data_IF_566314621222
#
_entry.id   IF_566314621222
#
_cell.length_a   1.000
_cell.length_b   1.000
_cell.length_c   1.000
_cell.angle_alpha   90.00
_cell.angle_beta   90.00
_cell.angle_gamma   90.00
#
_symmetry.space_group_name_H-M   'P 1'
#
loop_
_entity.id
_entity.type
_entity.pdbx_description
1 polymer ?
#
# COMPACT_ATOMS: atom_id res chain seq x y z
N UNK A 1 8.22 11.15 -5.05
CA UNK A 1 7.73 10.43 -5.96
C UNK A 1 7.63 10.99 -7.14
N UNK A 2 8.26 10.31 -8.11
CA UNK A 2 8.56 10.92 -9.42
C UNK A 2 7.55 10.40 -10.17
N UNK A 3 6.76 11.18 -11.52
CA UNK A 3 6.09 10.78 -11.97
C UNK A 3 5.89 9.32 -12.60
N UNK A 4 7.19 9.18 -13.11
CA UNK A 4 7.72 7.65 -13.48
C UNK A 4 6.77 6.72 -12.48
N UNK A 5 7.12 6.59 -11.13
CA UNK A 5 6.74 5.44 -10.24
C UNK A 5 5.10 5.53 -9.80
N UNK A 6 4.49 6.65 -10.36
CA UNK A 6 3.02 6.62 -9.97
C UNK A 6 2.34 6.31 -11.08
N UNK A 7 3.19 6.26 -12.38
CA UNK A 7 2.64 5.75 -14.18
C UNK A 7 2.96 4.44 -13.39
N UNK A 8 3.65 3.88 -12.99
CA UNK A 8 4.03 2.54 -12.99
C UNK A 8 3.39 1.75 -12.18
N UNK A 9 2.87 2.57 -11.06
CA UNK A 9 2.04 2.12 -9.82
C UNK A 9 0.76 1.64 -10.65
N UNK A 10 0.26 2.75 -11.41
CA UNK A 10 -1.44 2.20 -11.79
C UNK A 10 -1.48 1.35 -12.70
N UNK A 11 0.03 1.28 -13.70
CA UNK A 11 -0.36 0.34 -14.44
C UNK A 11 -0.03 -0.95 -14.11
N UNK A 12 0.63 -1.38 -13.40
CA UNK A 12 1.17 -2.72 -12.20
C UNK A 12 -0.46 -3.18 -11.86
N UNK A 13 -1.11 -2.11 -10.72
CA UNK A 13 -2.21 -2.40 -10.12
C UNK A 13 -3.36 -2.66 -11.12
N UNK A 14 -3.45 -2.05 -12.03
CA UNK A 14 -4.59 -2.24 -13.53
C UNK A 14 -4.07 -3.62 -14.14
N UNK A 15 -3.04 -4.11 -14.53
CA UNK A 15 -2.93 -5.18 -14.92
C UNK A 15 -3.12 -6.79 -13.80
N UNK A 16 -2.29 -6.28 -12.39
CA UNK A 16 -2.59 -7.38 -11.42
C UNK A 16 -4.35 -7.57 -11.27
N UNK A 17 -4.94 -6.67 -11.14
CA UNK A 17 -6.75 -6.43 -10.94
C UNK A 17 -7.39 -7.38 -12.19
N UNK A 18 -6.76 -7.06 -13.86
CA UNK A 18 -7.29 -7.96 -15.02
C UNK A 18 -6.45 -9.28 -14.77
N UNK A 19 -5.41 -9.95 -14.46
CA UNK A 19 -4.70 -11.02 -14.25
C UNK A 19 -5.63 -11.99 -13.06
N UNK A 20 -6.46 -11.07 -11.92
CA UNK A 20 -6.63 -11.84 -11.21
C UNK A 20 -8.36 -12.62 -11.05
N UNK A 21 -9.23 -12.11 -12.78
CA UNK A 21 -10.05 -12.95 -12.98
C UNK A 21 -9.67 -14.49 -13.32
N UNK A 22 -8.72 -14.99 -12.95
CA UNK A 22 -8.04 -16.14 -13.22
C UNK A 22 -7.59 -16.77 -11.81
N UNK A 23 -7.21 -16.00 -10.89
CA UNK A 23 -6.50 -16.58 -9.89
C UNK A 23 -7.89 -16.60 -8.70
N UNK A 24 -8.27 -17.23 -8.05
CA UNK A 24 -8.63 -17.54 -6.63
C UNK A 24 -7.70 -17.45 -5.57
N UNK A 25 -7.46 -16.16 -5.03
CA UNK A 25 -6.53 -15.86 -4.04
C UNK A 25 -7.37 -15.34 -2.63
N UNK A 26 -6.50 -16.44 -2.11
CA UNK A 26 -7.39 -16.31 -0.42
C UNK A 26 -7.14 -15.11 0.02
N UNK A 27 -8.10 -14.23 0.46
CA UNK A 27 -7.82 -12.86 1.14
C UNK A 27 -6.78 -13.20 2.70
N UNK A 28 -6.56 -13.92 3.71
CA UNK A 28 -5.42 -13.61 4.23
C UNK A 28 -3.93 -13.87 3.95
N UNK A 29 -3.76 -14.21 2.93
CA UNK A 29 -1.98 -14.01 2.50
C UNK A 29 -2.26 -12.41 2.35
N UNK A 30 -3.41 -11.85 1.13
CA UNK A 30 -2.46 -10.95 0.46
C UNK A 30 -2.78 -10.14 1.42
N UNK A 31 -3.36 -9.68 2.80
CA UNK A 31 -3.70 -8.96 3.98
C UNK A 31 -2.31 -8.91 4.74
N UNK A 32 -1.96 -10.44 4.90
CA UNK A 32 -0.92 -10.41 5.51
C UNK A 32 0.48 -10.07 4.82
N UNK A 33 0.36 -9.77 3.88
CA UNK A 33 1.90 -9.61 2.77
C UNK A 33 1.58 -7.99 2.84
N UNK A 34 -0.22 -7.65 2.74
CA UNK A 34 0.01 -5.91 2.68
C UNK A 34 0.85 -5.22 4.10
N UNK A 35 -0.23 -6.10 5.31
CA UNK A 35 0.68 -5.69 6.44
C UNK A 35 2.44 -5.63 6.69
N UNK A 36 2.85 -6.61 6.69
CA UNK A 36 4.45 -6.76 6.28
C UNK A 36 4.98 -5.33 5.59
N UNK A 37 4.31 -5.54 4.55
CA UNK A 37 4.52 -4.41 3.54
C UNK A 37 4.79 -2.74 4.82
N UNK A 38 3.82 -2.60 5.48
CA UNK A 38 4.04 -1.62 6.17
C UNK A 38 4.83 -1.67 7.40
N UNK A 39 5.00 -2.56 7.82
CA UNK A 39 6.17 -2.75 8.89
C UNK A 39 7.85 -2.64 7.83
N UNK A 40 7.59 -2.97 6.55
CA UNK A 40 9.12 -3.02 6.15
C UNK A 40 9.29 -1.40 5.88
N UNK A 41 8.64 -1.09 5.69
CA UNK A 41 8.36 0.52 5.14
C UNK A 41 8.89 1.78 7.00
N UNK A 42 8.01 0.95 7.65
CA UNK A 42 7.98 1.83 8.77
C UNK A 42 9.84 1.63 10.12
N UNK A 43 10.52 0.21 9.44
CA UNK A 43 11.62 -0.08 9.98
C UNK A 43 12.54 0.53 9.04
N UNK A 44 12.06 0.82 8.11
CA UNK A 44 13.22 1.39 6.98
C UNK A 44 13.03 2.98 7.15
N UNK A 45 11.92 3.66 7.60
CA UNK A 45 12.16 4.78 7.65
C UNK A 45 12.91 5.31 9.73
N UNK A 46 12.89 4.32 10.19
CA UNK A 46 13.85 4.32 11.55
C UNK A 46 15.01 3.98 11.40
N UNK A 47 15.56 3.45 10.31
CA UNK A 47 17.09 3.12 9.85
C UNK A 47 17.81 4.51 9.31
N UNK A 48 19.00 4.80 9.77
CA UNK A 48 19.33 5.47 9.50
C UNK A 48 20.37 5.07 8.05
N UNK A 49 20.68 3.92 8.02
CA UNK A 49 21.57 3.27 7.15
C UNK A 49 20.89 3.22 5.75
N UNK A 50 22.28 2.88 4.55
CA UNK A 50 21.34 2.83 3.31
C UNK A 50 21.22 1.16 3.21
N UNK A 51 19.74 1.39 2.96
CA UNK A 51 19.36 -0.15 2.47
C UNK A 51 18.83 -0.36 1.30
N UNK A 52 18.67 -1.57 0.88
CA UNK A 52 18.10 -1.87 -0.82
C UNK A 52 16.71 -1.13 -0.53
N UNK A 53 15.97 -0.65 0.13
CA UNK A 53 14.85 0.34 -0.28
C UNK A 53 15.21 1.72 -0.49
N UNK A 54 16.44 2.24 0.26
CA UNK A 54 16.79 3.33 -0.65
C UNK A 54 17.57 3.30 -2.06
N UNK A 55 17.78 2.03 -1.98
CA UNK A 55 18.57 1.71 -3.62
C UNK A 55 18.15 1.77 -4.54
N UNK A 56 17.19 0.78 -4.06
CA UNK A 56 16.03 0.59 -5.05
C UNK A 56 14.92 1.11 -4.94
N UNK A 57 14.46 2.14 -4.78
CA UNK A 57 12.62 2.55 -4.58
C UNK A 57 11.95 2.28 -5.64
N UNK A 58 12.25 2.13 -6.49
CA UNK A 58 11.27 1.80 -8.27
C UNK A 58 10.83 0.48 -7.93
N UNK A 59 11.78 -0.49 -7.16
CA UNK A 59 11.75 -1.87 -7.49
C UNK A 59 11.12 -2.43 -6.41
N UNK A 60 10.90 -1.32 -5.33
CA UNK A 60 9.98 -1.88 -3.71
C UNK A 60 8.70 -1.47 -4.10
N UNK A 61 8.62 -0.26 -4.76
CA UNK A 61 7.34 0.80 -5.19
C UNK A 61 6.61 -0.40 -5.99
N UNK A 62 7.01 -1.02 -7.05
CA UNK A 62 6.47 -2.01 -8.11
C UNK A 62 6.36 -3.36 -7.55
N UNK A 63 6.91 -3.66 -6.35
CA UNK A 63 6.50 -4.92 -5.71
C UNK A 63 5.38 -4.80 -4.78
N UNK A 64 5.55 -3.58 -3.82
CA UNK A 64 4.26 -2.99 -3.01
C UNK A 64 2.80 -3.17 -3.52
N UNK A 65 2.89 -2.35 -4.88
CA UNK A 65 1.91 -1.74 -6.31
C UNK A 65 1.59 -3.21 -6.21
N UNK A 66 2.08 -4.12 -6.63
CA UNK A 66 1.04 -5.48 -7.34
C UNK A 66 0.82 -6.46 -5.96
N UNK A 67 1.37 -6.28 -4.70
CA UNK A 67 0.64 -6.67 -3.34
C UNK A 67 -0.54 -6.15 -3.28
N UNK A 68 -0.40 -4.89 -3.50
CA UNK A 68 -1.95 -4.03 -2.95
C UNK A 68 -2.47 -3.99 -4.32
N UNK A 69 -2.24 -3.87 -5.22
CA UNK A 69 -3.31 -4.55 -6.18
C UNK A 69 -3.76 -5.51 -6.16
N UNK A 70 -3.24 -6.96 -6.26
CA UNK A 70 -4.35 -7.89 -5.43
C UNK A 70 -4.87 -8.38 -4.30
N UNK A 71 -4.79 -7.11 -3.45
CA UNK A 71 -5.38 -7.17 -2.33
C UNK A 71 -6.79 -6.29 -2.83
N UNK A 72 -6.47 -5.51 -3.58
CA UNK A 72 -8.07 -4.65 -3.89
C UNK A 72 -8.86 -5.08 -5.20
N UNK A 73 -8.27 -6.41 -5.70
CA UNK A 73 -8.70 -7.03 -6.52
C UNK A 73 -9.75 -8.47 -5.73
N UNK A 74 -8.98 -8.75 -4.97
CA UNK A 74 -9.19 -9.41 -3.66
C UNK A 74 -11.32 -8.58 -3.69
N UNK A 75 -10.97 -7.40 -2.91
CA UNK A 75 -11.99 -6.87 -2.22
C UNK A 75 -13.20 -6.47 -3.53
N UNK A 76 -12.68 -6.27 -4.80
CA UNK A 76 -13.44 -6.19 -5.47
C UNK A 76 -14.46 -7.25 -6.29
N UNK A 77 -13.90 -8.39 -5.87
CA UNK A 77 -14.63 -9.93 -6.22
C UNK A 77 -15.75 -9.77 -5.14
N UNK A 78 -15.63 -9.41 -3.95
CA UNK A 78 -16.60 -9.45 -3.22
C UNK A 78 -17.50 -8.34 -2.92
N UNK A 79 -17.13 -7.51 -3.64
CA UNK A 79 -18.83 -6.47 -3.65
C UNK A 79 -19.13 -6.69 -4.70
N UNK A 80 -18.72 -7.70 -5.85
CA UNK A 80 -19.54 -8.39 -6.88
C UNK A 80 -19.55 -7.12 -8.51
N UNK A 81 -18.92 -7.28 -9.15
CA UNK A 81 -18.55 -6.52 -9.84
C UNK A 81 -19.43 -7.28 -11.53
N UNK A 82 -20.27 -6.46 -12.25
CA UNK A 82 -20.91 -6.69 -13.42
C UNK A 82 -20.44 -7.54 -14.55
N UNK A 83 -20.52 -8.55 -14.82
CA UNK A 83 -19.19 -9.32 -15.66
C UNK A 83 -19.22 -8.27 -16.74
N UNK A 84 -20.20 -7.72 -17.80
CA UNK A 84 -20.31 -7.14 -18.60
C UNK A 84 -19.55 -5.82 -18.92
N UNK A 85 -19.29 -5.20 -17.62
CA UNK A 85 -18.45 -3.93 -17.35
C UNK A 85 -17.07 -4.32 -16.78
N UNK A 86 -16.79 -5.20 -16.67
CA UNK A 86 -15.53 -5.48 -15.79
C UNK A 86 -14.88 -4.47 -16.45
N UNK A 87 -14.14 -4.29 -17.73
CA UNK A 87 -12.92 -3.27 -17.65
C UNK A 87 -13.27 -1.89 -17.67
N UNK A 88 -14.44 -1.43 -17.33
CA UNK A 88 -14.94 -0.11 -17.06
C UNK A 88 -14.69 0.61 -15.44
N UNK A 89 -15.02 -0.94 -15.28
CA UNK A 89 -15.46 -0.93 -13.81
C UNK A 89 -13.86 -1.14 -12.87
N UNK A 90 -13.34 -1.97 -13.74
CA UNK A 90 -11.64 -1.57 -12.95
C UNK A 90 -11.15 -0.44 -13.58
N UNK A 91 -11.17 0.12 -14.03
CA UNK A 91 -10.39 1.60 -15.01
C UNK A 91 -11.20 2.62 -14.12
N UNK A 92 -12.43 3.01 -13.49
CA UNK A 92 -13.12 3.99 -12.70
C UNK A 92 -12.23 3.28 -11.41
N UNK A 93 -12.14 2.20 -10.76
CA UNK A 93 -11.88 2.24 -9.57
C UNK A 93 -10.34 2.58 -9.22
N UNK A 94 -9.63 2.48 -10.25
CA UNK A 94 -8.11 2.88 -9.96
C UNK A 94 -8.07 3.90 -10.40
N UNK A 95 -8.60 4.79 -11.28
CA UNK A 95 -8.63 6.35 -11.27
C UNK A 95 -9.12 6.72 -9.21
N UNK A 96 -10.28 6.40 -9.10
CA UNK A 96 -10.70 6.48 -7.95
C UNK A 96 -9.94 6.17 -6.73
N UNK A 97 -8.67 5.11 -6.91
CA UNK A 97 -7.64 4.95 -5.71
C UNK A 97 -6.79 5.63 -6.23
N UNK A 98 -6.17 6.18 -7.34
CA UNK A 98 -4.90 7.20 -7.85
C UNK A 98 -5.44 8.35 -7.42
N UNK A 99 -6.63 9.02 -7.17
CA UNK A 99 -7.22 10.42 -6.70
C UNK A 99 -6.94 10.42 -5.74
N UNK A 100 -7.43 9.11 -5.04
CA UNK A 100 -7.81 9.22 -2.94
C UNK A 100 -6.23 9.26 -2.22
N UNK A 101 -5.09 8.37 -3.35
CA UNK A 101 -3.68 8.87 -2.83
C UNK A 101 -3.01 10.26 -3.15
N UNK A 102 -3.35 10.35 -3.71
CA UNK A 102 -2.73 11.76 -4.49
C UNK A 102 -3.59 13.06 -3.37
N UNK A 103 -4.59 12.49 -3.04
CA UNK A 103 -5.47 13.70 -2.22
C UNK A 103 -4.92 13.12 -0.79
N UNK A 104 -4.50 12.03 -0.03
CA UNK A 104 -3.80 11.34 0.91
C UNK A 104 -2.62 12.25 0.83
N UNK A 105 -1.76 12.03 0.07
CA UNK A 105 -0.50 12.40 0.26
C UNK A 105 -0.51 14.10 -0.08
N UNK A 106 -1.22 14.95 -0.68
CA UNK A 106 -1.56 16.30 -0.16
C UNK A 106 -1.91 16.82 0.69
N UNK A 107 -2.69 16.36 1.30
CA UNK A 107 -3.39 16.16 2.66
C UNK A 107 -1.96 16.25 3.88
N UNK A 108 -1.30 15.15 3.86
CA UNK A 108 0.27 14.53 4.50
C UNK A 108 0.98 15.40 4.10
N UNK A 109 1.49 16.11 2.99
CA UNK A 109 2.14 17.03 2.85
C UNK A 109 1.75 18.55 3.12
N UNK A 110 0.74 19.03 3.29
CA UNK A 110 0.51 20.06 4.16
C UNK A 110 0.17 20.12 5.59
N UNK A 111 -0.27 18.88 6.10
CA UNK A 111 0.06 18.52 7.50
C UNK A 111 1.96 18.73 7.85
N UNK A 112 2.47 18.00 7.21
CA UNK A 112 3.91 18.26 7.46
C UNK A 112 4.78 19.44 7.34
N UNK A 113 3.91 20.62 6.07
CA UNK A 113 4.77 21.80 5.73
C UNK A 113 4.06 22.91 7.19
N UNK A 114 2.87 22.66 7.16
CA UNK A 114 2.44 22.74 8.82
C UNK A 114 2.76 22.79 10.06
N UNK A 115 3.44 21.69 10.23
CA UNK A 115 3.70 21.19 11.96
C UNK A 115 5.28 21.25 12.15
N UNK A 116 6.10 20.77 10.61
CA UNK A 116 7.54 21.05 10.60
C UNK A 116 8.73 21.78 11.65
N UNK A 117 7.61 23.11 11.55
CA UNK A 117 8.28 24.39 12.53
C UNK A 117 7.92 24.18 14.04
N UNK A 118 7.23 23.27 14.64
CA UNK A 118 7.16 22.40 15.77
C UNK A 118 7.87 21.95 16.64
N UNK A 119 8.19 22.08 17.51
CA UNK A 119 9.43 21.33 17.93
C UNK A 119 8.78 19.52 18.45
N UNK A 120 7.81 19.74 19.19
CA UNK A 120 6.76 18.38 19.35
C UNK A 120 6.88 17.79 18.17
N UNK A 121 6.71 18.21 17.15
CA UNK A 121 6.52 17.55 15.76
C UNK A 121 7.34 16.86 15.65
N UNK A 122 9.12 16.82 15.40
CA UNK A 122 9.90 16.29 15.29
C UNK A 122 10.47 15.34 16.25
N UNK A 123 10.01 15.35 17.80
CA UNK A 123 10.27 14.81 18.69
C UNK A 123 9.44 13.11 18.41
N UNK A 124 7.68 13.14 18.05
CA UNK A 124 6.54 12.68 18.15
C UNK A 124 7.14 11.62 16.58
N UNK A 125 7.75 11.74 15.66
CA UNK A 125 8.26 10.93 14.77
C UNK A 125 8.76 9.89 14.94
N UNK A 126 9.52 9.46 15.79
CA UNK A 126 9.83 8.10 16.32
C UNK A 126 8.76 7.42 16.96
N UNK A 127 8.66 7.62 17.47
CA UNK A 127 6.91 6.84 18.68
C UNK A 127 6.01 6.56 17.30
N UNK A 128 6.05 7.54 16.79
CA UNK A 128 4.69 7.53 15.30
C UNK A 128 4.90 6.47 14.71
N UNK A 129 6.10 6.16 14.17
CA UNK A 129 6.93 4.90 13.46
C UNK A 129 6.82 3.69 14.24
N UNK A 130 7.01 3.68 15.29
CA UNK A 130 7.18 2.63 16.20
C UNK A 130 5.47 1.96 16.37
N UNK A 131 4.68 3.09 16.80
CA UNK A 131 3.34 2.82 17.06
C UNK A 131 2.31 2.07 15.46
N UNK A 132 3.09 2.54 14.26
CA UNK A 132 2.21 1.86 13.29
C UNK A 132 3.10 0.96 12.95
N UNK A 133 3.90 0.41 13.12
CA UNK A 133 4.63 -0.60 12.66
C UNK A 133 4.67 -1.88 13.77
N UNK A 134 4.16 -1.19 14.96
CA UNK A 134 3.47 -2.38 15.92
C UNK A 134 2.25 -2.67 15.60
N UNK A 135 1.39 -1.59 15.44
CA UNK A 135 -0.25 -2.11 14.85
C UNK A 135 -0.16 -2.98 13.24
N UNK A 136 0.69 -2.53 12.63
CA UNK A 136 0.53 -3.62 11.16
C UNK A 136 1.77 -4.95 11.46
N UNK A 137 2.60 -5.06 12.45
CA UNK A 137 2.94 -6.67 12.80
C UNK A 137 1.90 -7.25 13.70
N UNK A 138 1.27 -6.63 14.59
CA UNK A 138 0.01 -7.44 15.15
C UNK A 138 -0.88 -7.50 13.94
N UNK A 139 -1.54 -7.01 13.17
CA UNK A 139 -2.12 -7.13 12.00
C UNK A 139 -1.76 -8.24 11.32
N UNK A 140 -0.27 -8.31 10.58
CA UNK A 140 0.18 -9.00 10.22
C UNK A 140 0.18 -10.50 10.82
N UNK A 141 0.34 -10.37 11.98
CA UNK A 141 0.80 -11.95 12.84
C UNK A 141 -1.05 -12.55 12.94
N UNK A 142 -1.53 -11.87 13.11
CA UNK A 142 -3.26 -11.99 12.94
C UNK A 142 -3.59 -12.29 11.93
N UNK A 143 -3.50 -12.19 10.51
CA UNK A 143 -3.58 -13.16 9.56
C UNK A 143 -2.87 -14.05 9.02
N UNK A 144 -1.65 -14.36 9.67
CA UNK A 144 -0.74 -15.48 9.66
C UNK A 144 -1.71 -16.31 10.67
N UNK A 145 -2.25 -16.28 11.73
CA UNK A 145 -2.83 -16.99 12.29
C UNK A 145 -3.73 -17.62 11.56
N UNK A 146 -4.79 -16.58 10.83
CA UNK A 146 -6.09 -17.11 10.16
C UNK A 146 -5.77 -17.79 8.76
N UNK A 147 -4.52 -17.64 8.43
CA UNK A 147 -3.33 -18.98 7.41
C UNK A 147 -3.65 -20.19 7.47
N UNK A 148 -2.98 -20.14 8.60
CA UNK A 148 -3.06 -21.56 9.19
C UNK A 148 -4.23 -22.53 10.63
N UNK A 149 -5.45 -21.54 10.77
CA UNK A 149 -6.25 -22.26 11.31
C UNK A 149 -6.81 -22.71 10.29
#
# INVERSE_FOLDING_TARGET
MTRRGTRLFFFVSTLASAAMGWLTLRSPPVEATIALSIVLVAAEALNPRMTVARRWPALLAFLFGLVHGLGFAGALKEVGLPQNYLPTALLTFNIGVEIGQLMTVAVAGLVWVALRRWPPFERSRTPALYGIGSMAAFWCCQRIVAILA
#
